data_IF_603096135978
#
_entry.id   IF_603096135978
#
_cell.length_a   1.000
_cell.length_b   1.000
_cell.length_c   1.000
_cell.angle_alpha   90.00
_cell.angle_beta   90.00
_cell.angle_gamma   90.00
#
_symmetry.space_group_name_H-M   'P 1'
#
loop_
_entity.id
_entity.type
_entity.pdbx_description
1 polymer ?
#
# COMPACT_ATOMS: atom_id res chain seq x y z
N UNK A 1 -30.19 -71.29 -53.68
CA UNK A 1 -28.90 -70.69 -53.22
C UNK A 1 -28.51 -68.95 -53.92
N UNK A 2 -29.43 -68.27 -53.45
CA UNK A 2 -29.44 -67.27 -54.35
C UNK A 2 -29.35 -65.95 -54.01
N UNK A 3 -30.82 -65.55 -52.56
CA UNK A 3 -31.06 -64.87 -52.02
C UNK A 3 -30.23 -64.06 -50.90
N UNK A 4 -30.51 -65.18 -49.79
CA UNK A 4 -29.33 -65.01 -48.46
C UNK A 4 -27.78 -64.36 -49.03
N UNK A 5 -27.02 -65.38 -50.19
CA UNK A 5 -25.93 -64.03 -50.58
C UNK A 5 -25.78 -62.89 -50.75
N UNK A 6 -26.68 -62.43 -51.77
CA UNK A 6 -27.43 -61.24 -52.34
C UNK A 6 -28.12 -60.17 -51.01
N UNK A 7 -28.45 -60.88 -49.83
CA UNK A 7 -28.78 -59.73 -48.47
C UNK A 7 -27.47 -59.79 -47.60
N UNK A 8 -26.27 -60.68 -48.07
CA UNK A 8 -25.41 -60.28 -46.96
C UNK A 8 -24.15 -59.66 -47.31
N UNK A 9 -23.79 -59.69 -48.98
CA UNK A 9 -22.82 -58.81 -49.69
C UNK A 9 -23.51 -57.76 -49.72
N UNK A 10 -24.95 -57.07 -49.92
CA UNK A 10 -25.12 -55.71 -50.12
C UNK A 10 -25.26 -55.24 -48.84
N UNK A 11 -25.12 -55.54 -47.20
CA UNK A 11 -25.27 -55.26 -46.02
C UNK A 11 -23.73 -54.83 -45.99
N UNK A 12 -23.09 -55.98 -46.29
CA UNK A 12 -21.42 -55.80 -46.02
C UNK A 12 -21.52 -54.03 -47.15
N UNK A 13 -21.65 -54.52 -48.06
CA UNK A 13 -21.21 -53.18 -49.27
C UNK A 13 -21.56 -51.83 -48.72
N UNK A 14 -22.61 -51.79 -48.02
CA UNK A 14 -23.00 -50.31 -47.31
C UNK A 14 -22.52 -50.02 -46.42
N UNK A 15 -21.79 -51.35 -44.98
CA UNK A 15 -20.87 -50.78 -44.27
C UNK A 15 -19.90 -50.41 -44.83
N UNK A 16 -19.16 -50.82 -45.78
CA UNK A 16 -17.55 -50.61 -46.45
C UNK A 16 -17.98 -49.19 -47.15
N UNK A 17 -19.12 -48.57 -47.69
CA UNK A 17 -19.33 -47.29 -47.92
C UNK A 17 -19.37 -46.30 -46.60
N UNK A 18 -20.15 -46.57 -45.73
CA UNK A 18 -20.16 -45.65 -44.47
C UNK A 18 -18.86 -45.50 -44.42
N UNK A 19 -17.67 -46.93 -43.79
CA UNK A 19 -16.55 -46.56 -43.30
C UNK A 19 -15.62 -45.58 -44.31
N UNK A 20 -15.55 -45.42 -45.58
CA UNK A 20 -15.20 -45.12 -46.66
C UNK A 20 -15.87 -43.11 -46.83
N UNK A 21 -16.86 -43.14 -46.56
CA UNK A 21 -17.51 -41.70 -46.05
C UNK A 21 -16.90 -40.94 -44.99
N UNK A 22 -16.79 -41.89 -43.81
CA UNK A 22 -16.42 -41.90 -42.92
C UNK A 22 -14.45 -41.31 -42.74
N UNK A 23 -13.90 -42.22 -43.24
CA UNK A 23 -12.50 -41.82 -43.37
C UNK A 23 -12.09 -40.64 -44.68
N UNK A 24 -13.13 -40.13 -45.70
CA UNK A 24 -13.38 -39.40 -46.70
C UNK A 24 -13.07 -38.00 -45.67
N UNK A 25 -14.12 -37.88 -44.89
CA UNK A 25 -14.71 -36.79 -43.89
C UNK A 25 -13.49 -36.70 -43.18
N UNK A 26 -12.83 -37.60 -42.61
CA UNK A 26 -11.91 -37.36 -41.23
C UNK A 26 -10.35 -37.15 -42.45
N UNK A 27 -10.81 -37.58 -43.91
CA UNK A 27 -8.68 -37.01 -44.76
C UNK A 27 -9.07 -35.32 -44.70
N UNK A 28 -10.74 -35.08 -45.15
CA UNK A 28 -10.77 -33.95 -45.44
C UNK A 28 -11.13 -33.06 -44.18
N UNK A 29 -11.05 -32.92 -43.03
CA UNK A 29 -10.43 -32.70 -41.64
C UNK A 29 -9.14 -32.17 -41.20
N UNK A 30 -8.70 -33.53 -41.40
CA UNK A 30 -6.61 -33.52 -41.74
C UNK A 30 -6.50 -32.42 -42.40
N UNK A 31 -6.49 -32.44 -43.69
CA UNK A 31 -5.77 -31.91 -44.57
C UNK A 31 -6.15 -30.27 -44.03
N UNK A 32 -8.02 -29.57 -43.45
CA UNK A 32 -7.75 -28.67 -43.08
C UNK A 32 -7.05 -28.26 -42.03
N UNK A 33 -7.13 -29.08 -40.97
CA UNK A 33 -6.14 -29.03 -40.07
C UNK A 33 -4.56 -28.58 -40.08
N UNK A 34 -4.48 -29.59 -41.29
CA UNK A 34 -2.80 -28.90 -41.91
C UNK A 34 -2.32 -27.79 -42.72
N UNK A 35 -4.01 -26.88 -43.45
CA UNK A 35 -3.40 -25.92 -43.78
C UNK A 35 -3.40 -24.65 -43.04
N UNK A 36 -4.49 -24.65 -41.98
CA UNK A 36 -4.61 -23.67 -40.61
C UNK A 36 -2.97 -23.85 -40.35
N UNK A 37 -2.49 -24.93 -39.97
CA UNK A 37 -1.12 -25.04 -39.14
C UNK A 37 -0.23 -24.65 -40.01
N UNK A 38 -0.19 -24.91 -41.41
CA UNK A 38 0.58 -24.08 -42.23
C UNK A 38 1.06 -22.79 -42.52
N UNK A 39 -0.62 -21.95 -42.70
CA UNK A 39 -0.57 -20.52 -42.36
C UNK A 39 -0.39 -20.07 -40.95
N UNK A 40 -0.37 -20.89 -40.07
CA UNK A 40 0.26 -20.38 -38.61
C UNK A 40 1.54 -20.19 -38.33
N UNK A 41 2.40 -21.48 -39.12
CA UNK A 41 3.58 -21.46 -39.57
C UNK A 41 4.21 -20.39 -40.11
N UNK A 42 3.26 -20.01 -41.85
CA UNK A 42 3.92 -18.58 -41.76
C UNK A 42 3.74 -17.71 -41.66
N UNK A 43 2.94 -17.42 -40.30
CA UNK A 43 2.65 -16.53 -39.85
C UNK A 43 3.32 -16.46 -38.67
N UNK A 44 4.20 -17.30 -38.18
CA UNK A 44 5.42 -17.50 -37.10
C UNK A 44 6.59 -16.89 -37.58
N UNK A 45 6.97 -17.57 -38.88
CA UNK A 45 7.95 -17.18 -39.57
C UNK A 45 8.09 -16.16 -40.02
N UNK A 46 6.92 -15.55 -40.57
CA UNK A 46 6.85 -13.90 -41.01
C UNK A 46 7.19 -13.03 -39.90
N UNK A 47 7.04 -13.38 -38.59
CA UNK A 47 7.15 -12.98 -36.98
C UNK A 47 8.88 -12.97 -36.90
N UNK A 48 9.64 -14.21 -37.13
CA UNK A 48 10.90 -14.93 -37.05
C UNK A 48 11.56 -13.73 -37.80
N UNK A 49 11.23 -12.90 -39.23
CA UNK A 49 12.10 -12.92 -40.10
C UNK A 49 12.40 -11.12 -40.13
N UNK A 50 11.68 -10.64 -39.07
CA UNK A 50 12.20 -9.19 -38.19
C UNK A 50 13.34 -9.37 -37.23
N UNK A 51 14.40 -9.19 -37.44
CA UNK A 51 15.43 -8.97 -36.34
C UNK A 51 14.91 -8.14 -35.18
N UNK A 52 15.19 -8.76 -33.89
CA UNK A 52 14.05 -8.04 -32.64
C UNK A 52 14.82 -7.29 -32.87
N UNK A 53 15.16 -6.05 -33.15
CA UNK A 53 16.12 -4.95 -32.89
C UNK A 53 15.25 -3.95 -32.05
N UNK A 54 14.16 -3.78 -31.86
CA UNK A 54 13.32 -2.92 -31.05
C UNK A 54 13.24 -3.15 -29.92
N UNK A 55 12.88 -4.26 -29.31
CA UNK A 55 13.24 -5.07 -28.22
C UNK A 55 14.28 -4.86 -27.39
N UNK A 56 15.35 -5.40 -28.22
CA UNK A 56 16.20 -5.58 -27.79
C UNK A 56 16.77 -4.05 -27.07
N UNK A 57 16.84 -3.12 -27.89
CA UNK A 57 17.06 -1.36 -27.52
C UNK A 57 15.94 -0.89 -26.46
N UNK A 58 14.71 -1.26 -26.34
CA UNK A 58 13.41 -0.73 -25.45
C UNK A 58 13.96 -1.85 -23.91
N UNK A 59 14.69 -2.87 -23.97
CA UNK A 59 15.40 -3.65 -23.14
C UNK A 59 16.38 -2.81 -22.11
N UNK A 60 17.32 -2.61 -23.34
CA UNK A 60 18.68 -1.82 -23.13
C UNK A 60 18.16 -0.63 -22.38
N UNK A 61 17.39 0.42 -23.06
CA UNK A 61 16.90 1.48 -22.55
C UNK A 61 16.32 1.32 -20.95
N UNK A 62 15.43 0.02 -20.91
CA UNK A 62 15.29 -0.15 -19.39
C UNK A 62 15.82 -0.52 -18.24
N UNK A 63 17.11 -1.03 -18.68
CA UNK A 63 17.76 -1.20 -17.69
C UNK A 63 18.54 -0.14 -17.45
N UNK A 64 19.21 0.59 -18.25
CA UNK A 64 19.90 2.06 -17.80
C UNK A 64 18.91 2.89 -17.18
N UNK A 65 17.75 2.93 -17.49
CA UNK A 65 16.63 3.63 -16.44
C UNK A 65 16.34 3.16 -14.90
N UNK A 66 16.59 1.30 -14.57
CA UNK A 66 16.50 0.80 -13.62
C UNK A 66 18.01 1.22 -12.62
N UNK A 67 19.30 1.07 -13.36
CA UNK A 67 20.44 1.42 -13.18
C UNK A 67 20.62 2.61 -12.50
N UNK A 68 20.08 4.49 -13.11
CA UNK A 68 20.07 5.08 -12.93
C UNK A 68 19.27 5.38 -11.45
N UNK A 69 17.98 4.99 -11.30
CA UNK A 69 17.24 4.81 -10.29
C UNK A 69 17.59 4.44 -8.87
N UNK A 70 18.40 2.96 -9.14
CA UNK A 70 18.91 2.49 -8.22
C UNK A 70 20.28 3.40 -7.71
N UNK A 71 20.85 3.99 -8.48
CA UNK A 71 21.72 4.97 -8.40
C UNK A 71 21.38 6.27 -7.54
N UNK A 72 20.06 6.77 -7.82
CA UNK A 72 19.56 8.15 -6.98
C UNK A 72 18.78 7.25 -6.06
N UNK A 73 18.79 6.47 -5.88
CA UNK A 73 18.26 5.86 -4.47
C UNK A 73 19.42 5.56 -3.21
N UNK A 74 20.30 5.22 -4.17
CA UNK A 74 21.55 5.28 -2.65
C UNK A 74 22.08 6.95 -3.24
N UNK A 75 21.89 7.78 -3.51
CA UNK A 75 22.50 9.11 -3.50
C UNK A 75 21.44 10.00 -2.51
N UNK A 76 20.00 9.40 -2.87
CA UNK A 76 18.60 10.17 -1.33
C UNK A 76 19.47 8.86 0.01
N UNK A 77 18.89 8.14 0.15
CA UNK A 77 19.64 7.31 1.45
C UNK A 77 20.54 8.00 1.84
N UNK A 78 22.28 8.47 1.31
CA UNK A 78 23.30 8.95 1.62
C UNK A 78 23.04 10.16 1.87
N UNK A 79 22.56 11.02 1.68
CA UNK A 79 21.70 12.24 1.59
C UNK A 79 21.46 12.32 2.59
N UNK A 80 20.34 11.03 2.90
CA UNK A 80 19.43 11.29 3.90
C UNK A 80 20.04 11.02 5.31
N UNK A 81 21.42 10.20 4.88
CA UNK A 81 22.15 10.26 6.22
C UNK A 81 22.94 11.03 6.50
N UNK A 82 23.28 11.89 6.14
CA UNK A 82 24.10 13.51 5.70
C UNK A 82 23.45 14.13 6.57
N UNK A 83 21.84 14.31 6.25
CA UNK A 83 21.08 15.15 6.69
C UNK A 83 20.71 15.09 8.30
N UNK A 84 20.65 13.38 8.59
CA UNK A 84 20.42 13.31 10.29
C UNK A 84 21.75 13.43 11.08
N UNK A 85 22.98 13.42 10.18
CA UNK A 85 24.06 14.20 11.38
C UNK A 85 24.01 15.54 11.02
N UNK A 86 23.75 16.25 10.52
CA UNK A 86 23.97 18.05 10.21
C UNK A 86 22.80 18.43 11.05
N UNK A 87 21.42 18.03 10.76
CA UNK A 87 20.34 18.45 11.55
C UNK A 87 20.64 18.23 13.04
N UNK A 88 21.21 18.97 13.69
CA UNK A 88 21.26 19.13 15.51
C UNK A 88 20.18 18.20 15.54
N UNK A 89 20.56 16.80 16.34
CA UNK A 89 19.85 16.31 17.73
C UNK A 89 19.43 17.48 18.50
N UNK A 90 18.38 18.46 17.91
CA UNK A 90 17.65 19.15 19.40
C UNK A 90 17.05 17.72 20.19
N UNK A 91 17.16 17.61 21.10
CA UNK A 91 16.70 16.61 22.35
C UNK A 91 15.51 16.91 21.48
N UNK A 92 14.92 15.60 21.08
CA UNK A 92 13.17 15.57 20.34
C UNK A 92 12.36 15.90 21.86
N UNK A 93 12.13 16.70 22.06
CA UNK A 93 10.91 17.38 23.17
C UNK A 93 9.60 16.68 22.48
N UNK A 94 9.09 15.62 23.07
CA UNK A 94 8.36 14.90 22.46
C UNK A 94 7.25 15.43 23.56
N UNK A 95 6.17 16.53 22.42
CA UNK A 95 5.58 17.50 22.82
C UNK A 95 4.14 16.57 23.02
N UNK A 96 4.00 15.86 22.08
CA UNK A 96 2.78 14.81 21.89
C UNK A 96 2.36 13.53 22.55
N UNK A 97 1.24 12.89 23.38
CA UNK A 97 1.05 11.38 23.58
C UNK A 97 0.54 10.73 22.23
N UNK A 98 1.02 9.63 21.80
CA UNK A 98 0.60 8.71 21.00
C UNK A 98 -0.67 7.63 21.36
N UNK A 99 -1.60 7.26 20.99
CA UNK A 99 -2.51 6.11 21.07
C UNK A 99 -1.84 5.23 20.46
N UNK A 100 -2.31 3.92 21.29
CA UNK A 100 -1.60 2.76 20.75
C UNK A 100 -2.23 2.62 19.73
N UNK A 101 -3.12 3.12 18.92
CA UNK A 101 -4.00 2.64 17.68
C UNK A 101 -3.14 2.92 16.71
N UNK A 102 -2.15 4.13 16.48
CA UNK A 102 -1.27 4.78 15.84
C UNK A 102 0.07 3.88 15.67
N UNK A 103 0.52 3.83 17.28
CA UNK A 103 1.47 2.83 17.38
C UNK A 103 1.76 1.60 16.52
N UNK A 104 0.52 0.67 16.98
CA UNK A 104 0.60 -0.91 16.68
C UNK A 104 -0.34 -1.08 15.76
N UNK A 105 -0.54 0.47 14.80
CA UNK A 105 -1.59 -0.03 14.25
C UNK A 105 -1.94 -1.23 12.80
N UNK A 106 -0.65 -1.91 12.68
CA UNK A 106 -0.77 -3.17 11.97
C UNK A 106 -1.58 -4.13 12.71
N UNK A 107 -2.37 -5.15 11.70
CA UNK A 107 -3.43 -6.26 12.34
C UNK A 107 -2.94 -7.22 12.99
N UNK A 108 -1.65 -7.40 13.04
CA UNK A 108 -0.82 -8.25 14.02
C UNK A 108 -0.34 -7.96 15.05
N UNK A 109 -0.61 -6.62 15.58
CA UNK A 109 -0.68 -6.13 16.83
C UNK A 109 -2.44 -5.46 17.32
N UNK A 110 -3.13 -5.76 16.56
CA UNK A 110 -4.77 -6.03 17.06
C UNK A 110 -4.59 -6.54 18.96
N UNK A 111 -4.62 -7.89 19.34
CA UNK A 111 -4.28 -8.48 20.37
C UNK A 111 -3.65 -7.74 21.46
N UNK A 112 -2.79 -7.37 21.10
CA UNK A 112 -1.48 -6.45 21.95
C UNK A 112 -2.51 -5.28 22.13
N UNK A 113 -2.68 -4.44 21.60
CA UNK A 113 -3.74 -3.23 21.72
C UNK A 113 -4.35 -3.10 22.58
N UNK A 114 -5.42 -4.32 22.11
CA UNK A 114 -6.47 -4.66 23.07
C UNK A 114 -6.10 -4.82 24.26
N UNK A 115 -5.34 -5.47 24.50
CA UNK A 115 -4.72 -5.82 26.46
C UNK A 115 -4.50 -5.11 26.92
N UNK A 116 -3.49 -4.25 26.60
CA UNK A 116 -3.17 -2.80 26.47
C UNK A 116 -3.99 -1.41 27.07
N UNK A 117 -5.23 -1.66 26.22
CA UNK A 117 -6.10 -0.70 26.54
C UNK A 117 -7.35 -1.33 27.51
N UNK A 118 -7.66 -2.48 27.93
CA UNK A 118 -8.15 -3.22 28.98
C UNK A 118 -7.48 -2.84 30.02
N UNK A 119 -6.11 -2.76 29.68
CA UNK A 119 -5.19 -2.07 31.54
C UNK A 119 -5.36 -1.01 31.99
N UNK A 120 -5.94 -0.46 30.95
CA UNK A 120 -5.83 1.14 31.34
C UNK A 120 -5.28 1.77 30.43
N UNK A 121 -3.81 1.38 29.69
CA UNK A 121 -3.34 1.92 29.32
C UNK A 121 -3.27 2.42 27.64
N UNK A 122 -3.51 3.81 27.46
CA UNK A 122 -4.06 4.75 26.62
C UNK A 122 -3.12 5.05 25.32
N UNK A 123 -1.77 5.21 26.19
CA UNK A 123 -1.33 6.06 25.22
C UNK A 123 0.54 5.26 25.18
N UNK A 124 1.40 5.43 24.80
CA UNK A 124 2.79 4.40 24.31
C UNK A 124 3.25 4.90 25.17
N UNK A 125 3.03 6.17 25.60
CA UNK A 125 4.34 6.87 27.07
C UNK A 125 4.08 6.18 28.04
N UNK A 126 2.85 5.26 28.14
CA UNK A 126 2.13 4.88 29.68
C UNK A 126 2.47 3.32 29.66
N UNK A 127 3.17 3.08 28.67
CA UNK A 127 3.65 1.44 28.74
C UNK A 127 4.85 1.50 29.09
N UNK A 128 5.09 0.16 30.06
CA UNK A 128 6.68 -0.25 30.50
C UNK A 128 6.40 -1.49 29.92
N UNK A 129 8.47 -2.15 30.22
CA UNK A 129 8.79 -3.25 29.66
C UNK A 129 8.34 -4.40 30.27
N UNK A 130 7.71 -4.45 31.70
CA UNK A 130 7.42 -5.30 32.25
C UNK A 130 5.45 -5.50 32.06
N UNK A 131 4.88 -5.07 31.03
CA UNK A 131 3.66 -5.36 30.37
C UNK A 131 3.99 -6.21 29.41
N UNK A 132 5.13 -6.88 28.90
CA UNK A 132 5.19 -7.63 28.04
C UNK A 132 5.74 -9.03 28.19
N UNK A 133 6.22 -8.76 29.49
CA UNK A 133 6.30 -10.55 30.16
C UNK A 133 5.43 -10.85 31.57
N UNK A 134 4.45 -9.55 31.36
CA UNK A 134 2.92 -10.27 32.62
C UNK A 134 2.28 -10.37 31.84
N UNK A 135 1.07 -9.14 31.52
CA UNK A 135 0.18 -9.11 30.44
C UNK A 135 -0.08 -9.49 29.33
N UNK A 136 1.18 -9.55 28.51
CA UNK A 136 1.11 -9.79 27.06
C UNK A 136 1.50 -10.94 27.01
N UNK A 137 2.02 -11.32 27.76
CA UNK A 137 3.27 -12.66 27.63
C UNK A 137 2.52 -13.92 26.77
N UNK A 138 1.11 -14.28 26.53
CA UNK A 138 0.95 -15.07 25.99
C UNK A 138 0.40 -14.43 24.40
N UNK A 139 0.43 -13.48 24.08
CA UNK A 139 0.29 -13.11 22.86
C UNK A 139 1.35 -13.51 21.74
N UNK A 140 0.56 -13.92 20.56
CA UNK A 140 1.59 -14.58 19.89
C UNK A 140 2.51 -13.39 19.22
N UNK A 141 2.57 -12.57 18.89
CA UNK A 141 3.35 -11.15 18.51
C UNK A 141 4.22 -10.35 19.29
N UNK A 142 3.90 -11.03 20.83
CA UNK A 142 4.62 -10.39 21.99
C UNK A 142 6.15 -10.48 21.70
N UNK A 143 6.99 -10.34 21.34
CA UNK A 143 8.27 -10.42 21.31
C UNK A 143 8.69 -9.43 19.29
N UNK A 144 7.77 -9.48 18.63
CA UNK A 144 7.83 -8.49 17.48
C UNK A 144 6.95 -7.05 18.13
N UNK A 145 6.48 -7.10 19.07
CA UNK A 145 5.52 -6.25 20.22
C UNK A 145 6.53 -5.38 20.68
N UNK A 146 7.01 -6.34 21.75
CA UNK A 146 8.36 -5.74 22.80
C UNK A 146 9.30 -5.02 21.62
N UNK A 147 9.98 -5.32 20.81
CA UNK A 147 11.35 -5.14 19.91
C UNK A 147 10.24 -3.83 19.45
N UNK A 148 9.63 -3.28 18.69
CA UNK A 148 8.77 -2.22 18.06
C UNK A 148 8.80 -1.61 18.95
N UNK A 149 8.85 -1.87 20.43
CA UNK A 149 8.36 -0.53 21.88
C UNK A 149 9.94 -0.46 22.34
N UNK A 150 11.09 -1.66 22.31
CA UNK A 150 12.31 -0.67 22.39
C UNK A 150 13.21 -0.15 21.54
N UNK A 151 12.62 -0.42 20.36
CA UNK A 151 12.85 0.63 18.75
C UNK A 151 12.52 2.38 18.84
N UNK A 152 11.31 1.92 19.56
CA UNK A 152 10.84 3.65 20.15
C UNK A 152 11.67 4.12 21.27
N UNK A 153 12.14 3.43 22.42
CA UNK A 153 13.08 3.69 23.86
C UNK A 153 14.32 4.21 23.17
N UNK A 154 15.41 3.58 21.70
CA UNK A 154 15.79 3.59 21.32
C UNK A 154 15.76 4.87 20.42
N UNK A 155 14.43 5.46 20.11
CA UNK A 155 14.46 6.63 19.26
C UNK A 155 14.53 5.99 17.73
N UNK A 156 14.16 4.38 17.39
CA UNK A 156 14.15 4.25 16.37
C UNK A 156 12.66 4.09 15.70
N UNK A 157 11.83 5.22 15.26
CA UNK A 157 10.40 5.54 15.48
C UNK A 157 10.27 5.47 13.57
N UNK A 158 8.98 4.50 13.23
CA UNK A 158 8.62 5.53 12.12
C UNK A 158 8.25 6.63 12.11
N UNK A 159 8.74 7.00 10.77
CA UNK A 159 8.28 8.82 10.37
C UNK A 159 6.63 9.50 11.14
N UNK A 160 5.84 8.80 10.66
CA UNK A 160 4.85 9.26 10.75
C UNK A 160 4.34 9.41 12.18
N UNK A 161 5.06 8.01 12.94
CA UNK A 161 4.97 8.31 14.59
C UNK A 161 5.83 9.34 14.99
N UNK A 162 7.09 9.31 14.61
CA UNK A 162 8.27 10.74 15.24
C UNK A 162 7.32 11.80 14.65
N UNK A 163 6.16 11.88 13.69
CA UNK A 163 6.18 13.38 12.90
C UNK A 163 4.86 13.88 14.12
N UNK A 164 4.25 12.73 14.51
CA UNK A 164 3.19 12.65 15.67
C UNK A 164 3.78 13.30 17.21
N UNK A 165 5.00 12.70 17.09
CA UNK A 165 5.41 12.96 18.51
C UNK A 165 5.68 13.94 18.36
N UNK A 166 6.43 15.20 17.94
CA UNK A 166 6.68 16.59 18.08
C UNK A 166 5.80 17.48 17.22
N UNK A 167 5.01 16.70 16.43
CA UNK A 167 3.74 18.09 15.51
C UNK A 167 2.55 17.76 15.72
N UNK A 168 2.20 16.58 16.80
CA UNK A 168 0.38 16.42 16.82
C UNK A 168 0.12 15.99 15.27
N UNK A 169 -1.09 15.89 15.05
CA UNK A 169 -2.75 15.55 14.89
C UNK A 169 -2.03 16.47 13.17
N UNK A 170 -3.06 16.22 12.14
CA UNK A 170 -2.93 17.24 11.01
C UNK A 170 -4.00 18.07 11.25
N UNK A 171 -4.19 19.34 11.35
CA UNK A 171 -5.14 20.06 11.22
C UNK A 171 -6.35 20.01 10.64
N UNK A 172 -6.26 19.34 9.62
CA UNK A 172 -7.36 18.79 8.43
C UNK A 172 -8.09 17.52 8.90
N UNK A 173 -7.27 16.67 9.67
CA UNK A 173 -8.11 15.95 10.42
C UNK A 173 -8.52 16.47 11.82
N UNK A 174 -8.69 17.21 12.55
CA UNK A 174 -9.15 17.83 13.70
C UNK A 174 -10.18 18.81 13.13
N UNK A 175 -10.74 19.76 11.90
CA UNK A 175 -11.07 20.57 11.62
C UNK A 175 -11.57 19.78 10.36
N UNK A 176 -11.88 18.38 9.71
CA UNK A 176 -12.66 18.19 8.74
C UNK A 176 -13.60 18.80 8.46
N UNK A 177 -14.25 19.24 9.05
CA UNK A 177 -15.96 19.61 8.65
C UNK A 177 -15.92 21.55 8.55
N UNK A 178 -14.67 22.28 8.71
CA UNK A 178 -14.60 23.54 8.38
C UNK A 178 -13.59 24.06 7.69
N UNK A 179 -14.35 23.75 6.25
CA UNK A 179 -13.29 23.56 4.72
C UNK A 179 -12.86 25.50 4.58
N UNK A 180 -13.34 26.32 5.37
CA UNK A 180 -13.30 27.73 4.50
C UNK A 180 -12.04 27.74 5.68
N UNK A 181 -12.29 27.65 6.85
CA UNK A 181 -10.96 26.94 8.09
C UNK A 181 -9.62 27.07 7.69
N UNK A 182 -9.87 25.69 7.50
CA UNK A 182 -8.33 25.21 6.40
C UNK A 182 -8.18 25.34 5.35
N UNK A 183 -8.96 26.05 4.35
CA UNK A 183 -8.31 26.43 3.32
C UNK A 183 -7.21 27.65 3.71
N UNK A 184 -7.82 28.38 5.20
CA UNK A 184 -6.69 29.52 5.86
C UNK A 184 -5.90 29.32 6.01
N UNK A 185 -6.11 28.32 7.07
CA UNK A 185 -4.65 27.58 7.64
C UNK A 185 -3.85 26.96 6.43
N UNK A 186 -3.91 26.31 5.33
CA UNK A 186 -3.44 26.26 4.25
C UNK A 186 -2.39 27.27 3.58
N UNK A 187 -3.23 28.12 3.41
CA UNK A 187 -2.53 29.33 2.84
C UNK A 187 -1.42 30.05 3.57
N UNK A 188 -1.41 30.00 4.86
CA UNK A 188 -0.60 30.12 5.86
C UNK A 188 0.63 29.14 6.41
N UNK A 189 0.32 27.95 5.56
CA UNK A 189 0.93 26.72 5.83
C UNK A 189 0.92 26.19 7.24
N UNK A 190 -0.06 25.97 7.57
CA UNK A 190 -0.26 25.46 9.10
C UNK A 190 -0.59 24.04 8.64
N UNK A 191 0.08 22.78 9.32
CA UNK A 191 -0.08 21.64 8.92
C UNK A 191 -0.86 21.06 10.37
N UNK A 192 -0.35 21.15 10.85
CA UNK A 192 -0.09 20.44 12.12
C UNK A 192 -0.92 20.99 13.55
N UNK A 193 -0.87 20.32 14.10
CA UNK A 193 -1.94 20.95 15.82
C UNK A 193 -0.54 22.35 16.35
N UNK A 194 0.73 21.45 16.44
CA UNK A 194 1.63 22.64 17.01
C UNK A 194 2.10 23.42 16.29
N UNK A 195 1.47 23.88 15.25
CA UNK A 195 2.26 25.44 14.14
C UNK A 195 0.49 26.37 14.89
N UNK A 196 -0.50 25.51 15.04
CA UNK A 196 -1.46 26.56 15.42
C UNK A 196 -1.20 27.43 17.02
N UNK A 197 0.02 26.82 17.90
CA UNK A 197 0.15 27.25 19.22
C UNK A 197 1.01 29.13 19.15
N UNK A 198 1.09 29.51 17.47
CA UNK A 198 1.82 31.13 16.89
C UNK A 198 0.45 31.41 16.39
N UNK A 199 -0.61 31.06 16.18
CA UNK A 199 -1.59 31.34 15.14
C UNK A 199 -2.60 32.03 15.97
N UNK A 200 -3.21 33.33 15.36
CA UNK A 200 -3.50 34.23 16.01
C UNK A 200 -5.39 33.94 15.37
N UNK A 201 -5.81 33.58 16.35
CA UNK A 201 -7.61 32.92 15.55
C UNK A 201 -8.17 34.06 15.95
N UNK A 202 -8.00 35.00 16.96
CA UNK A 202 -8.83 36.58 16.02
C UNK A 202 -8.74 37.15 15.03
N UNK A 203 -7.33 37.07 14.43
CA UNK A 203 -6.98 37.69 12.77
C UNK A 203 -8.79 36.46 12.10
N UNK A 204 -9.33 35.71 11.79
CA UNK A 204 -10.00 35.29 11.55
C UNK A 204 -11.75 36.23 11.22
N UNK A 205 -11.65 37.15 12.21
CA UNK A 205 -12.53 38.17 12.23
C UNK A 205 -12.32 38.81 10.84
N UNK A 206 -11.02 38.84 10.07
CA UNK A 206 -11.08 39.41 9.01
C UNK A 206 -11.65 38.44 7.45
N UNK A 207 -11.16 37.69 7.91
CA UNK A 207 -11.72 36.46 6.74
C UNK A 207 -13.71 35.94 6.87
N UNK A 208 -14.41 37.23 7.63
CA UNK A 208 -16.08 36.68 7.82
C UNK A 208 -16.20 35.62 9.21
N UNK A 209 -15.61 35.22 9.70
CA UNK A 209 -16.36 33.98 10.88
C UNK A 209 -17.04 34.98 11.83
N UNK A 210 -17.64 34.45 12.38
CA UNK A 210 -18.09 34.96 14.00
C UNK A 210 -17.54 34.29 14.80
N UNK A 211 -17.63 35.29 16.32
CA UNK A 211 -16.67 34.88 17.31
C UNK A 211 -17.43 33.91 18.22
N UNK A 212 -18.71 33.41 17.64
CA UNK A 212 -19.12 31.65 17.87
C UNK A 212 -17.93 30.91 17.52
N UNK A 213 -17.80 31.22 16.25
CA UNK A 213 -16.89 29.66 14.98
C UNK A 213 -15.18 29.86 15.63
N UNK A 214 -15.04 31.26 16.24
CA UNK A 214 -13.59 31.48 16.67
C UNK A 214 -13.48 30.68 17.95
N UNK A 215 -14.31 31.01 18.47
CA UNK A 215 -14.27 30.44 19.88
C UNK A 215 -14.43 29.15 19.86
N UNK A 216 -15.04 28.75 19.35
CA UNK A 216 -15.25 26.93 19.03
C UNK A 216 -14.11 26.74 18.96
N UNK A 217 -13.45 27.05 17.31
CA UNK A 217 -12.01 26.72 16.72
C UNK A 217 -10.99 26.57 18.05
N UNK A 218 -10.47 27.51 18.41
CA UNK A 218 -9.93 27.84 19.74
C UNK A 218 -10.34 26.52 20.77
N UNK A 219 -11.64 26.98 21.19
CA UNK A 219 -11.93 26.20 22.60
C UNK A 219 -11.26 24.16 21.98
N UNK A 220 -11.60 24.06 20.40
CA UNK A 220 -10.68 22.42 20.15
C UNK A 220 -9.70 22.63 19.95
N UNK A 221 -8.70 23.23 19.65
CA UNK A 221 -7.76 23.41 20.27
C UNK A 221 -7.37 23.24 21.01
N UNK A 222 -7.82 24.05 22.38
CA UNK A 222 -7.30 24.17 23.66
C UNK A 222 -7.63 22.76 24.51
N UNK A 223 -8.38 22.31 23.97
CA UNK A 223 -9.30 20.42 24.63
C UNK A 223 -8.39 19.58 23.83
N UNK A 224 -7.73 19.91 22.87
CA UNK A 224 -6.96 18.86 21.79
C UNK A 224 -5.85 19.03 22.60
N UNK A 225 -5.34 20.06 23.15
CA UNK A 225 -3.78 19.99 23.68
C UNK A 225 -3.87 19.69 25.51
N UNK A 226 -5.05 19.81 25.80
CA UNK A 226 -4.98 19.11 27.02
C UNK A 226 -5.57 17.93 27.08
N UNK A 227 -5.68 17.34 26.17
CA UNK A 227 -6.02 16.08 26.43
C UNK A 227 -4.08 15.28 26.07
N UNK A 228 -3.77 15.81 24.88
CA UNK A 228 -2.52 15.21 24.36
C UNK A 228 -1.11 15.49 23.90
N UNK A 229 -0.90 16.96 24.67
CA UNK A 229 0.21 17.49 24.92
C UNK A 229 0.82 17.43 26.34
N UNK A 230 1.90 17.15 25.99
CA UNK A 230 3.29 16.64 27.20
C UNK A 230 3.55 17.22 28.16
#
# INVERSE_FOLDING_TARGET
MSFLFKLFNNKNIKELEKINLTLSEKLQNLQKELEEKEVLISNYSSLQSKPNTDYSKQWQLMEKNLRNLQEENRMLKENFIKLNRIIPKQQWQYSFLVDLHYFYSANKFVSIREKLLESGVKYLQEINEEMFSTLLKEDRYVQEGLQKFLDYKKGIIDWDVKTFLMKGDKVTKIYQKSRKFLNILSEQNIEFMVDLESFDFQSLNEFGFSQEDIDAFKQKYESYNAERKI
#
